data_IF_411164140827
#
_entry.id   IF_411164140827
#
_cell.length_a   1.000
_cell.length_b   1.000
_cell.length_c   1.000
_cell.angle_alpha   90.00
_cell.angle_beta   90.00
_cell.angle_gamma   90.00
#
_symmetry.space_group_name_H-M   'P 1'
#
loop_
_entity.id
_entity.type
_entity.pdbx_description
1 polymer ?
#
# COMPACT_ATOMS: atom_id res chain seq x y z
N UNK A 1 -8.59 -6.55 -2.82
CA UNK A 1 -8.84 -5.45 -1.78
C UNK A 1 -8.79 -5.88 -0.28
N UNK A 2 -8.52 -5.09 0.60
CA UNK A 2 -7.72 -5.23 2.04
C UNK A 2 -8.70 -4.70 3.13
N UNK A 3 -9.14 -5.67 4.09
CA UNK A 3 -10.18 -5.52 5.06
C UNK A 3 -9.48 -5.00 6.47
N UNK A 4 -9.40 -3.42 7.17
CA UNK A 4 -8.67 -3.44 8.15
C UNK A 4 -9.58 -2.37 9.15
N UNK A 5 -9.81 -2.96 10.46
CA UNK A 5 -10.55 -1.88 11.52
C UNK A 5 -10.52 -0.70 11.53
N UNK A 6 -10.86 -0.17 12.17
CA UNK A 6 -10.68 1.32 12.77
C UNK A 6 -11.69 1.35 13.62
N UNK A 7 -11.06 2.03 14.74
CA UNK A 7 -11.51 2.02 16.19
C UNK A 7 -11.12 3.54 17.14
N UNK A 8 -11.83 4.05 17.94
CA UNK A 8 -11.03 4.86 18.76
C UNK A 8 -10.06 4.63 19.38
N UNK A 9 -9.59 3.24 19.90
CA UNK A 9 -8.53 2.71 20.87
C UNK A 9 -7.81 1.75 20.46
N UNK A 10 -6.40 1.30 20.95
CA UNK A 10 -6.04 0.20 20.40
C UNK A 10 -6.78 -1.32 20.90
N UNK A 11 -7.47 -1.43 22.10
CA UNK A 11 -8.08 -2.61 22.56
C UNK A 11 -9.55 -3.22 21.52
N UNK A 12 -10.01 -2.02 21.49
CA UNK A 12 -11.65 -2.18 20.28
C UNK A 12 -10.67 -2.27 18.84
N UNK A 13 -9.44 -2.49 18.44
CA UNK A 13 -8.92 -2.54 17.55
C UNK A 13 -8.42 -4.24 17.05
N UNK A 14 -8.01 -4.75 18.10
CA UNK A 14 -7.64 -5.76 18.25
C UNK A 14 -8.99 -6.74 18.70
N UNK A 15 -10.10 -6.16 19.12
CA UNK A 15 -10.87 -6.94 19.37
C UNK A 15 -12.20 -7.28 18.04
N UNK A 16 -11.71 -6.21 17.14
CA UNK A 16 -12.59 -6.17 15.76
C UNK A 16 -11.79 -7.30 14.74
N UNK A 17 -9.95 -7.14 14.87
CA UNK A 17 -8.89 -7.48 14.40
C UNK A 17 -9.36 -8.63 14.80
N UNK A 18 -9.56 -9.54 15.92
CA UNK A 18 -9.48 -11.02 16.60
C UNK A 18 -10.65 -11.55 15.81
N UNK A 19 -12.02 -10.85 15.64
CA UNK A 19 -13.41 -11.11 14.84
C UNK A 19 -13.14 -11.58 13.53
N UNK A 20 -12.31 -10.50 13.17
CA UNK A 20 -12.36 -10.63 11.10
C UNK A 20 -11.44 -11.71 10.97
N UNK A 21 -10.49 -11.61 11.34
CA UNK A 21 -9.15 -12.43 11.18
C UNK A 21 -9.47 -14.18 11.03
N UNK A 22 -9.08 -14.80 10.07
CA UNK A 22 -8.90 -16.23 10.09
C UNK A 22 -8.98 -16.65 8.59
N UNK A 23 -8.54 -17.99 8.36
CA UNK A 23 -8.67 -18.77 7.35
C UNK A 23 -10.02 -18.67 6.64
N UNK A 24 -10.50 -18.38 5.41
CA UNK A 24 -12.00 -18.91 4.94
C UNK A 24 -11.24 -19.47 3.34
N UNK A 25 -11.89 -20.76 3.51
CA UNK A 25 -12.02 -21.82 2.55
C UNK A 25 -12.40 -21.11 1.41
N UNK A 26 -13.49 -20.08 1.48
CA UNK A 26 -14.36 -19.65 -0.15
C UNK A 26 -12.75 -18.30 -0.52
N UNK A 27 -12.39 -18.03 -0.29
CA UNK A 27 -11.00 -17.37 -0.75
C UNK A 27 -9.65 -17.89 -1.01
N UNK A 28 -9.38 -18.13 -1.88
CA UNK A 28 -8.17 -18.54 -3.03
C UNK A 28 -6.70 -18.00 -2.25
N UNK A 29 -7.24 -16.57 -1.65
CA UNK A 29 -6.01 -15.51 -1.49
C UNK A 29 -5.50 -15.97 0.10
N UNK A 30 -6.90 -16.89 1.00
CA UNK A 30 -6.37 -16.45 2.76
C UNK A 30 -5.92 -18.16 2.63
N UNK A 31 -4.76 -17.76 3.62
CA UNK A 31 -3.78 -18.76 3.83
C UNK A 31 -3.93 -19.43 5.47
N UNK A 32 -3.84 -20.84 5.49
CA UNK A 32 -4.52 -21.66 6.68
C UNK A 32 -2.92 -21.66 6.85
N UNK A 33 -2.02 -21.46 7.17
CA UNK A 33 -0.21 -21.91 7.60
C UNK A 33 0.15 -20.63 8.19
N UNK A 34 -0.61 -20.01 9.04
CA UNK A 34 -0.15 -19.00 9.95
C UNK A 34 0.75 -19.41 11.42
N UNK A 35 1.94 -18.98 10.84
CA UNK A 35 2.89 -19.39 12.40
C UNK A 35 3.06 -18.28 13.49
N UNK A 36 2.28 -18.82 14.50
CA UNK A 36 2.46 -17.49 15.66
C UNK A 36 3.58 -16.84 15.71
N UNK A 37 3.71 -15.61 15.40
CA UNK A 37 5.27 -14.86 15.90
C UNK A 37 4.97 -14.75 17.62
N UNK A 38 6.56 -15.60 18.53
CA UNK A 38 6.51 -15.26 19.43
C UNK A 38 6.63 -13.75 19.77
N UNK A 39 5.63 -13.01 20.63
CA UNK A 39 5.70 -11.99 21.15
C UNK A 39 6.59 -11.91 22.00
N UNK A 40 7.56 -10.85 21.51
CA UNK A 40 8.80 -10.27 22.30
C UNK A 40 7.87 -8.91 23.24
N UNK A 41 8.55 -8.75 24.01
CA UNK A 41 8.47 -7.79 25.00
C UNK A 41 9.65 -6.36 24.29
N UNK A 42 8.78 -5.09 24.76
CA UNK A 42 9.40 -3.53 24.14
C UNK A 42 10.85 -3.60 24.03
N UNK A 43 11.08 -4.04 25.55
CA UNK A 43 12.91 -4.27 25.81
C UNK A 43 13.30 -4.95 25.01
N UNK A 44 13.03 -5.99 24.34
CA UNK A 44 13.73 -7.49 23.49
C UNK A 44 13.75 -6.96 22.02
N UNK A 45 13.04 -5.53 21.85
CA UNK A 45 13.34 -5.21 20.35
C UNK A 45 13.86 -4.68 19.78
N UNK A 46 14.62 -4.86 18.73
CA UNK A 46 15.59 -4.36 17.65
C UNK A 46 14.54 -3.63 17.24
N UNK A 47 14.53 -2.36 16.61
CA UNK A 47 13.85 -1.17 16.10
C UNK A 47 14.75 -0.36 14.69
N UNK A 48 14.12 -0.40 13.66
CA UNK A 48 15.12 0.46 13.11
C UNK A 48 14.10 1.64 12.36
N UNK A 49 14.53 2.51 12.34
CA UNK A 49 14.21 3.63 11.54
C UNK A 49 14.84 3.75 10.67
N UNK A 50 13.96 3.79 9.60
CA UNK A 50 13.93 4.45 8.13
C UNK A 50 14.40 5.64 7.59
N UNK A 51 15.84 6.24 7.80
CA UNK A 51 16.29 7.11 7.18
C UNK A 51 15.28 8.26 6.15
N UNK A 52 15.42 7.41 5.07
CA UNK A 52 15.13 7.77 3.77
C UNK A 52 13.40 8.57 3.72
N UNK A 53 12.99 7.71 4.67
CA UNK A 53 11.23 8.13 5.23
C UNK A 53 11.08 8.87 6.24
N UNK A 54 11.71 9.09 7.09
CA UNK A 54 12.08 9.84 8.51
C UNK A 54 12.61 11.21 8.14
N UNK A 55 12.91 12.14 6.79
CA UNK A 55 14.30 13.05 6.91
C UNK A 55 13.08 13.77 6.06
N UNK A 56 13.27 14.66 4.88
CA UNK A 56 12.56 15.88 4.29
C UNK A 56 11.41 15.66 3.65
N UNK A 57 10.65 16.77 3.82
CA UNK A 57 9.69 16.45 3.12
C UNK A 57 8.41 16.68 4.42
N UNK A 58 8.68 16.33 5.33
CA UNK A 58 7.76 15.72 6.79
C UNK A 58 7.75 17.02 7.55
N UNK A 59 6.30 17.38 7.85
CA UNK A 59 6.10 18.89 8.54
C UNK A 59 6.74 18.28 10.06
N UNK A 60 6.40 19.25 10.65
CA UNK A 60 7.42 20.31 11.94
C UNK A 60 6.63 19.09 13.47
N UNK A 61 5.28 19.11 13.05
CA UNK A 61 4.60 18.60 13.60
C UNK A 61 4.43 17.24 14.27
N UNK A 62 4.27 16.27 12.98
CA UNK A 62 4.96 15.01 12.95
C UNK A 62 6.22 14.64 13.17
N UNK A 63 7.24 15.38 12.52
CA UNK A 63 8.49 14.88 13.33
C UNK A 63 9.16 15.24 14.61
N UNK A 64 7.94 16.14 15.46
CA UNK A 64 7.85 16.40 16.54
C UNK A 64 7.19 15.09 17.07
N UNK A 65 5.99 14.58 16.89
CA UNK A 65 5.63 13.05 17.45
C UNK A 65 6.32 12.10 17.40
N UNK A 66 6.42 11.74 15.73
CA UNK A 66 7.65 10.72 15.47
C UNK A 66 9.01 10.43 16.43
N UNK A 67 9.52 12.02 16.70
CA UNK A 67 10.55 11.45 17.65
C UNK A 67 10.07 11.23 18.97
N UNK A 68 8.94 11.90 19.33
CA UNK A 68 8.54 11.63 20.61
C UNK A 68 8.17 10.08 21.19
N UNK A 69 7.97 9.51 20.27
CA UNK A 69 7.46 8.46 19.80
C UNK A 69 8.98 6.99 19.85
N UNK A 70 9.59 7.62 19.18
CA UNK A 70 11.03 7.18 19.53
C UNK A 70 11.56 7.01 20.90
N UNK A 71 11.83 8.16 21.06
CA UNK A 71 12.12 8.09 22.67
C UNK A 71 11.50 7.50 23.79
N UNK A 72 10.08 7.20 23.80
CA UNK A 72 9.19 6.22 24.28
C UNK A 72 9.32 5.07 24.10
N UNK A 73 9.61 4.80 22.85
CA UNK A 73 10.26 3.44 22.64
C UNK A 73 11.57 3.07 23.00
N UNK A 74 12.72 3.78 23.10
CA UNK A 74 13.78 3.80 24.11
C UNK A 74 13.77 3.66 25.76
N UNK A 75 12.51 4.54 26.16
CA UNK A 75 12.58 4.60 27.51
C UNK A 75 11.25 3.17 28.07
N UNK A 76 11.47 2.56 27.27
CA UNK A 76 10.38 1.58 27.37
C UNK A 76 11.34 -0.25 27.17
N UNK A 77 12.80 0.51 26.48
CA UNK A 77 14.12 -0.51 27.00
C UNK A 77 14.22 -0.66 25.47
N UNK A 78 13.36 -0.72 23.93
CA UNK A 78 13.89 -1.21 23.07
C UNK A 78 14.79 -0.67 22.59
N UNK A 79 15.73 -1.13 21.25
CA UNK A 79 17.14 -1.06 20.73
C UNK A 79 16.89 -0.40 19.98
N UNK A 80 16.77 1.27 19.27
CA UNK A 80 16.62 2.09 18.42
C UNK A 80 17.31 2.67 17.88
N UNK A 81 17.77 2.32 16.61
CA UNK A 81 18.71 2.82 15.10
C UNK A 81 18.40 3.26 14.08
N UNK A 82 19.34 4.05 13.59
CA UNK A 82 18.64 4.57 12.44
C UNK A 82 19.49 3.64 11.37
N UNK A 83 18.66 3.18 10.35
CA UNK A 83 18.78 2.28 9.44
C UNK A 83 18.58 2.89 7.81
N UNK A 84 19.51 2.54 6.98
CA UNK A 84 19.07 2.86 5.19
C UNK A 84 18.61 1.62 4.90
N UNK A 85 17.17 2.44 4.15
CA UNK A 85 16.38 1.27 2.91
C UNK A 85 16.91 1.32 1.81
N UNK A 86 18.10 0.68 1.03
CA UNK A 86 18.77 1.10 -0.11
C UNK A 86 16.96 1.05 -1.41
N UNK A 87 17.00 1.52 -2.39
CA UNK A 87 15.96 2.20 -3.10
C UNK A 87 14.50 2.50 -3.06
N UNK A 88 14.69 2.67 -1.52
CA UNK A 88 13.37 2.74 -0.86
C UNK A 88 12.94 4.65 -1.64
N UNK A 89 13.57 5.24 -2.29
CA UNK A 89 13.11 6.75 -2.93
C UNK A 89 12.59 6.28 -4.48
N UNK A 90 12.62 4.94 -4.78
CA UNK A 90 12.15 4.43 -6.17
C UNK A 90 11.00 3.96 -6.19
N UNK A 91 10.36 3.57 -4.65
CA UNK A 91 9.21 2.92 -4.50
C UNK A 91 7.75 3.81 -5.11
N UNK A 92 7.75 4.81 -4.90
CA UNK A 92 7.13 5.48 -5.61
C UNK A 92 6.67 5.77 -7.09
N UNK A 93 7.55 5.72 -8.00
CA UNK A 93 7.86 5.42 -9.35
C UNK A 93 7.49 3.86 -9.76
N UNK A 94 7.94 2.95 -8.48
CA UNK A 94 7.69 1.79 -8.76
C UNK A 94 6.11 1.54 -8.64
N UNK A 95 5.61 1.92 -7.73
CA UNK A 95 4.03 2.00 -7.15
C UNK A 95 3.52 2.89 -8.70
N UNK A 96 4.05 3.53 -9.17
CA UNK A 96 2.70 4.14 -10.39
C UNK A 96 3.18 3.63 -11.31
N UNK A 97 3.86 2.38 -11.86
CA UNK A 97 3.62 1.49 -13.03
C UNK A 97 3.28 0.33 -12.72
N UNK A 98 3.51 -0.42 -11.03
CA UNK A 98 3.05 -1.48 -11.03
C UNK A 98 1.12 -2.03 -10.58
N UNK A 99 0.80 -0.99 -9.43
CA UNK A 99 -0.32 -1.01 -9.50
C UNK A 99 -1.51 -0.52 -10.52
N UNK A 100 -0.71 0.75 -11.71
CA UNK A 100 -2.11 0.76 -12.67
C UNK A 100 -1.66 -0.33 -13.36
N UNK A 101 -1.09 -1.13 -13.57
CA UNK A 101 -0.70 -2.24 -14.73
C UNK A 101 -1.63 -2.90 -13.90
N UNK A 102 -1.54 -3.60 -12.49
CA UNK A 102 -2.74 -4.81 -12.48
C UNK A 102 -3.47 -4.66 -12.31
N UNK A 103 -4.06 -3.17 -11.93
CA UNK A 103 -5.66 -2.66 -11.84
C UNK A 103 -6.54 -2.60 -13.52
N UNK A 104 -5.45 -2.24 -14.15
CA UNK A 104 -5.72 -2.49 -15.68
C UNK A 104 -6.29 -3.75 -16.12
N UNK A 105 -5.25 -4.26 -15.25
CA UNK A 105 -5.55 -6.00 -15.83
C UNK A 105 -7.01 -6.49 -15.03
N UNK A 106 -6.53 -6.49 -13.64
CA UNK A 106 -7.77 -7.45 -12.67
C UNK A 106 -9.20 -6.45 -12.70
N UNK A 107 -8.71 -5.17 -13.45
CA UNK A 107 -10.69 -5.08 -13.27
C UNK A 107 -10.84 -5.26 -14.77
N UNK A 108 -10.73 -5.64 -15.90
CA UNK A 108 -10.94 -6.19 -17.35
C UNK A 108 -11.88 -7.71 -16.69
N UNK A 109 -12.53 -7.98 -15.43
CA UNK A 109 -13.26 -8.75 -15.45
C UNK A 109 -14.45 -8.44 -14.53
N UNK A 110 -14.82 -7.14 -14.77
CA UNK A 110 -15.79 -6.00 -14.63
C UNK A 110 -16.69 -5.69 -15.94
N UNK A 111 -17.14 -6.58 -16.73
CA UNK A 111 -17.75 -6.63 -17.83
C UNK A 111 -19.16 -6.15 -17.92
N UNK A 112 -20.11 -6.04 -16.62
CA UNK A 112 -21.13 -5.74 -17.16
C UNK A 112 -21.82 -7.58 -17.49
N UNK A 113 -21.54 -8.90 -17.35
CA UNK A 113 -21.91 -9.66 -18.11
C UNK A 113 -21.69 -10.60 -16.93
N UNK A 114 -20.55 -10.77 -16.61
CA UNK A 114 -20.45 -11.81 -15.09
C UNK A 114 -20.02 -11.15 -14.36
N UNK A 115 -19.31 -10.01 -13.86
CA UNK A 115 -19.19 -9.08 -12.91
C UNK A 115 -19.82 -7.50 -13.49
N UNK A 116 -19.99 -6.96 -11.89
CA UNK A 116 -20.15 -5.67 -12.13
C UNK A 116 -21.56 -5.15 -12.12
N UNK A 117 -21.95 -4.21 -12.81
CA UNK A 117 -22.84 -3.23 -13.05
C UNK A 117 -23.50 -3.69 -14.16
N UNK A 118 -24.52 -4.42 -14.42
CA UNK A 118 -24.99 -4.66 -15.42
C UNK A 118 -26.43 -3.94 -16.29
N UNK A 119 -26.09 -3.18 -17.36
CA UNK A 119 -26.67 -2.71 -18.16
C UNK A 119 -28.51 -3.25 -19.07
N UNK A 120 -29.16 -3.82 -18.56
CA UNK A 120 -29.85 -5.06 -19.19
C UNK A 120 -30.86 -3.83 -20.96
N UNK A 121 -30.15 -2.50 -20.79
CA UNK A 121 -30.93 -2.22 -22.25
C UNK A 121 -30.13 -2.17 -23.15
N UNK A 122 -29.32 -2.54 -23.44
CA UNK A 122 -28.21 -2.83 -24.30
C UNK A 122 -28.27 -4.15 -24.74
N UNK A 123 -28.42 -4.34 -26.30
CA UNK A 123 -28.86 -5.79 -27.15
C UNK A 123 -27.32 -6.43 -27.50
N UNK A 124 -26.03 -5.71 -27.18
CA UNK A 124 -24.60 -6.21 -27.47
C UNK A 124 -23.58 -6.41 -26.23
N UNK A 125 -23.16 -7.63 -26.61
CA UNK A 125 -22.46 -7.62 -25.07
C UNK A 125 -21.41 -6.36 -25.39
N UNK A 126 -20.92 -5.72 -26.37
CA UNK A 126 -19.70 -4.77 -26.57
C UNK A 126 -20.45 -3.56 -26.06
N UNK A 127 -21.75 -3.27 -25.98
CA UNK A 127 -21.98 -2.05 -25.66
C UNK A 127 -22.55 -2.40 -24.13
N UNK A 128 -22.88 -3.43 -23.46
CA UNK A 128 -23.41 -3.94 -22.26
C UNK A 128 -21.59 -3.66 -21.55
N UNK A 129 -20.64 -3.61 -22.22
CA UNK A 129 -19.12 -3.99 -21.29
C UNK A 129 -18.93 -2.69 -21.47
N UNK A 130 -19.59 -1.47 -22.66
CA UNK A 130 -18.48 0.01 -22.71
C UNK A 130 -19.37 0.83 -21.67
N UNK A 131 -20.69 0.87 -22.03
CA UNK A 131 -21.56 1.31 -20.70
C UNK A 131 -21.46 0.66 -18.89
N UNK A 132 -20.85 -0.83 -18.58
CA UNK A 132 -20.85 -1.25 -17.77
C UNK A 132 -19.27 -0.04 -17.12
N UNK A 133 -18.09 0.05 -17.97
CA UNK A 133 -16.83 0.90 -17.69
C UNK A 133 -17.07 2.11 -17.92
N UNK A 134 -18.12 2.73 -18.61
CA UNK A 134 -18.30 4.16 -18.13
C UNK A 134 -18.41 4.23 -17.07
N UNK A 135 -18.91 3.80 -15.90
CA UNK A 135 -19.33 4.19 -14.54
C UNK A 135 -18.33 3.81 -13.43
N UNK A 136 -17.08 3.61 -14.03
CA UNK A 136 -16.17 3.59 -13.38
C UNK A 136 -15.51 4.94 -13.01
N UNK A 137 -15.42 5.37 -11.52
CA UNK A 137 -15.19 6.55 -11.53
C UNK A 137 -13.53 7.21 -12.33
N UNK A 138 -13.53 8.46 -11.88
CA UNK A 138 -12.28 8.92 -13.19
C UNK A 138 -10.89 8.44 -12.86
N UNK A 139 -10.77 8.35 -11.11
CA UNK A 139 -9.21 7.97 -10.97
C UNK A 139 -9.23 6.50 -11.44
N UNK A 140 -10.36 6.06 -11.63
CA UNK A 140 -10.10 4.34 -12.08
C UNK A 140 -10.01 4.43 -13.35
N UNK A 141 -10.81 4.95 -13.91
CA UNK A 141 -10.34 5.34 -15.49
C UNK A 141 -8.85 5.38 -15.77
N UNK A 142 -8.46 6.20 -14.98
CA UNK A 142 -6.83 6.72 -15.40
C UNK A 142 -5.94 5.94 -14.78
N UNK A 143 -6.29 5.31 -14.25
CA UNK A 143 -5.64 4.03 -13.59
C UNK A 143 -5.00 3.01 -14.79
N UNK A 144 -6.52 2.47 -15.56
CA UNK A 144 -6.61 1.63 -16.19
C UNK A 144 -5.95 2.02 -17.53
N UNK A 145 -6.07 2.89 -18.02
CA UNK A 145 -5.36 3.64 -18.82
C UNK A 145 -4.06 3.74 -18.88
N UNK A 146 -3.38 4.34 -17.88
CA UNK A 146 -2.02 4.41 -17.43
C UNK A 146 -1.58 2.64 -17.47
N UNK A 147 -1.74 2.06 -16.66
CA UNK A 147 -1.64 0.54 -16.82
C UNK A 147 -1.57 -0.24 -18.27
N UNK A 148 -3.01 0.16 -19.22
CA UNK A 148 -3.00 -0.29 -20.51
C UNK A 148 -1.68 0.26 -20.80
N UNK A 149 -1.18 1.59 -20.89
CA UNK A 149 0.04 1.98 -21.56
C UNK A 149 1.23 1.29 -21.15
N UNK A 150 1.48 1.31 -19.62
CA UNK A 150 2.49 0.57 -19.66
C UNK A 150 2.47 -0.78 -19.93
N UNK A 151 2.03 -1.86 -20.17
CA UNK A 151 1.64 -2.98 -19.99
C UNK A 151 1.92 -3.12 -21.93
N UNK A 152 1.53 -2.22 -22.79
CA UNK A 152 1.60 -2.39 -24.09
C UNK A 152 2.74 -2.71 -24.85
N UNK A 153 2.63 -3.04 -25.90
CA UNK A 153 4.04 -4.42 -26.36
C UNK A 153 5.27 -3.32 -26.45
N UNK A 154 5.01 -2.19 -26.87
CA UNK A 154 6.24 -1.41 -27.23
C UNK A 154 6.66 -0.67 -25.83
N UNK A 155 6.38 -0.88 -24.75
CA UNK A 155 6.70 -0.05 -23.44
C UNK A 155 6.66 -1.62 -22.31
N UNK A 156 6.11 -2.04 -22.14
CA UNK A 156 6.51 -3.58 -21.39
C UNK A 156 7.74 -3.56 -20.93
N UNK A 157 8.91 -3.78 -21.32
CA UNK A 157 10.35 -4.04 -20.59
C UNK A 157 10.76 -2.75 -20.34
N UNK A 158 10.23 -1.51 -20.92
CA UNK A 158 10.79 -0.38 -20.61
C UNK A 158 10.25 0.50 -19.11
N UNK A 159 9.06 -0.01 -19.05
CA UNK A 159 8.64 0.30 -17.70
C UNK A 159 7.88 -0.52 -16.83
N UNK A 160 7.04 -1.77 -17.16
CA UNK A 160 6.87 -2.66 -16.28
C UNK A 160 7.81 -3.58 -15.85
N UNK A 161 8.73 -4.04 -16.79
CA UNK A 161 9.70 -4.73 -16.78
C UNK A 161 10.58 -4.42 -15.72
N UNK A 162 11.09 -2.81 -15.92
CA UNK A 162 12.63 -2.35 -14.88
C UNK A 162 11.64 -2.20 -13.90
N UNK A 163 10.53 -1.65 -13.67
CA UNK A 163 9.58 -1.60 -12.27
C UNK A 163 9.30 -2.73 -11.66
N UNK A 164 9.23 -3.88 -12.02
CA UNK A 164 9.33 -5.24 -11.76
C UNK A 164 10.81 -5.44 -10.86
N UNK A 165 11.71 -5.21 -11.82
CA UNK A 165 13.11 -5.73 -11.21
C UNK A 165 13.76 -4.76 -9.86
N UNK A 166 13.10 -2.91 -10.30
CA UNK A 166 13.40 -2.17 -8.73
C UNK A 166 12.60 -2.67 -7.69
N UNK A 167 11.80 -3.46 -7.50
CA UNK A 167 10.77 -3.93 -6.77
C UNK A 167 11.25 -5.21 -6.34
N UNK A 168 12.04 -5.84 -7.05
CA UNK A 168 12.78 -6.94 -6.73
C UNK A 168 14.04 -6.49 -5.74
N UNK A 169 14.68 -5.31 -5.87
CA UNK A 169 15.73 -5.12 -5.21
C UNK A 169 15.60 -4.15 -3.64
N UNK A 170 14.00 -3.61 -3.82
CA UNK A 170 13.43 -3.16 -2.60
C UNK A 170 12.95 -4.21 -1.60
N UNK A 171 12.68 -5.25 -2.42
CA UNK A 171 12.26 -6.56 -1.85
C UNK A 171 13.91 -7.45 -0.81
N UNK A 172 14.32 -7.22 -1.14
CA UNK A 172 15.92 -7.77 -1.43
C UNK A 172 16.29 -6.95 -0.18
N UNK A 173 16.36 -5.93 -0.05
CA UNK A 173 16.82 -4.60 1.14
C UNK A 173 15.90 -5.11 2.11
N UNK A 174 14.78 -4.92 1.89
CA UNK A 174 13.94 -5.57 3.59
C UNK A 174 14.37 -7.22 3.84
N UNK A 175 14.50 -8.05 3.18
CA UNK A 175 15.13 -9.30 3.93
C UNK A 175 16.47 -8.98 4.01
N UNK A 176 16.95 -8.48 3.93
CA UNK A 176 18.47 -8.57 4.33
C UNK A 176 18.24 -7.42 5.77
N UNK A 177 17.35 -6.49 6.23
CA UNK A 177 17.48 -5.68 6.87
C UNK A 177 16.47 -6.49 7.68
N UNK A 178 15.57 -7.09 7.84
CA UNK A 178 14.89 -7.76 8.87
C UNK A 178 15.45 -9.17 9.52
N UNK A 179 16.68 -9.41 8.98
CA UNK A 179 17.49 -10.33 9.63
C UNK A 179 18.01 -10.05 10.51
N UNK A 180 17.99 -8.59 10.93
CA UNK A 180 18.92 -8.04 11.86
C UNK A 180 17.78 -7.43 13.17
N UNK A 181 16.70 -6.54 12.29
CA UNK A 181 15.91 -5.68 12.90
C UNK A 181 14.32 -6.93 13.06
N UNK A 182 13.80 -6.47 14.30
CA UNK A 182 12.52 -7.04 14.39
C UNK A 182 11.52 -6.05 13.66
N UNK A 183 11.37 -4.89 13.77
CA UNK A 183 11.00 -3.99 13.21
C UNK A 183 11.48 -2.36 12.53
N UNK A 184 10.55 -2.12 11.42
CA UNK A 184 10.73 -0.69 10.89
C UNK A 184 9.90 0.15 11.22
N UNK A 185 10.47 1.34 11.49
CA UNK A 185 9.11 2.59 11.59
C UNK A 185 9.53 3.84 11.08
N UNK A 186 8.67 4.45 10.71
CA UNK A 186 8.94 5.38 9.84
C UNK A 186 7.41 6.40 10.19
N UNK A 187 7.23 7.87 10.02
CA UNK A 187 6.06 8.54 9.75
C UNK A 187 4.64 7.94 8.92
N UNK A 188 3.55 7.79 9.62
CA UNK A 188 2.82 7.49 8.57
C UNK A 188 2.49 7.89 7.45
N UNK A 189 2.41 9.25 7.51
CA UNK A 189 2.27 10.22 6.85
C UNK A 189 3.49 11.63 6.78
N UNK A 190 3.57 12.05 5.71
CA UNK A 190 4.39 13.39 5.71
C UNK A 190 3.81 14.50 6.33
N UNK A 191 2.34 14.95 6.04
CA UNK A 191 1.52 15.77 6.86
C UNK A 191 0.32 15.00 7.89
N UNK A 192 -0.19 15.99 8.52
CA UNK A 192 -1.48 15.92 9.22
C UNK A 192 -2.11 15.94 8.73
N UNK A 193 -4.12 15.46 8.64
CA UNK A 193 -4.94 15.64 8.02
C UNK A 193 -5.22 16.84 7.13
N UNK A 194 -5.40 17.22 5.79
CA UNK A 194 -5.88 18.06 5.50
C UNK A 194 -6.98 18.52 5.40
N UNK A 195 -7.55 19.39 5.04
CA UNK A 195 -8.92 20.15 4.41
C UNK A 195 -9.69 19.33 3.31
N UNK A 196 -11.06 19.16 3.41
CA UNK A 196 -11.62 18.56 2.48
C UNK A 196 -11.91 19.29 1.04
N UNK A 197 -11.22 18.58 0.33
CA UNK A 197 -10.97 19.17 -0.97
C UNK A 197 -9.82 19.90 -1.56
N UNK A 198 -8.54 19.88 -0.57
CA UNK A 198 -7.62 21.04 -0.48
C UNK A 198 -6.56 20.13 -0.97
N UNK A 199 -6.75 19.32 -1.88
CA UNK A 199 -5.77 18.54 -3.00
C UNK A 199 -6.02 17.88 -4.21
N UNK A 200 -7.19 18.34 -4.62
CA UNK A 200 -7.81 17.51 -5.61
C UNK A 200 -6.85 17.98 -6.80
N UNK A 201 -6.87 19.16 -7.16
CA UNK A 201 -5.90 19.57 -8.37
C UNK A 201 -4.27 19.29 -8.28
N UNK A 202 -3.94 18.99 -6.98
CA UNK A 202 -2.70 18.56 -7.17
C UNK A 202 -2.29 16.91 -6.62
N UNK A 203 -2.50 16.04 -7.98
CA UNK A 203 -2.42 14.62 -7.66
C UNK A 203 -0.92 14.12 -7.23
N UNK A 204 0.14 15.02 -7.10
CA UNK A 204 1.65 14.70 -6.76
C UNK A 204 1.64 14.71 -5.10
N UNK A 205 1.22 16.17 -4.65
CA UNK A 205 0.97 16.22 -3.46
C UNK A 205 -0.03 15.37 -2.46
N UNK A 206 -1.03 15.10 -3.13
CA UNK A 206 -2.28 13.84 -2.36
C UNK A 206 -1.15 12.67 -2.46
N UNK A 207 -0.06 11.91 -3.28
CA UNK A 207 0.38 11.01 -3.17
C UNK A 207 1.58 10.97 -2.25
N UNK A 208 2.24 11.94 -1.87
CA UNK A 208 2.97 12.08 -0.77
C UNK A 208 2.82 11.74 0.72
#
# INVERSE_FOLDING_TARGET
DQVGPFSKNVEDCELLYNTIKGYDKDDLTSLNNFTEIEKKGVNELKIGICDELAGDGISDDVKMHFENSINELKNLGAKVENVSVPYIKESLPVYYLTAPSEASSNLNRYDGIKYGFSDNKHQSSWEVIKNTRSNFGEEVKRRILLGTFALSSGYYDEYYGKAQKVRGMIVHSFKEIFKEYDILISPTSPITAFDIGAMIDDPLTMYQ
#
